data_IF_067633296038
#
_entry.id   IF_067633296038
#
_cell.length_a   1.000
_cell.length_b   1.000
_cell.length_c   1.000
_cell.angle_alpha   90.00
_cell.angle_beta   90.00
_cell.angle_gamma   90.00
#
_symmetry.space_group_name_H-M   'P 1'
#
loop_
_entity.id
_entity.type
_entity.pdbx_description
1 polymer ?
#
# COMPACT_ATOMS: atom_id res chain seq x y z
N UNK A 1 18.14 20.69 -3.90
CA UNK A 1 17.93 19.05 -3.70
C UNK A 1 16.51 19.06 -3.97
N UNK A 2 16.46 17.91 -4.63
CA UNK A 2 15.01 17.49 -4.60
C UNK A 2 14.51 16.59 -3.50
N UNK A 3 13.21 16.62 -2.73
CA UNK A 3 12.68 15.93 -1.51
C UNK A 3 12.92 14.73 -1.81
N UNK A 4 12.94 13.41 -0.73
CA UNK A 4 13.28 12.15 -1.09
C UNK A 4 11.24 11.66 -1.52
N UNK A 5 11.47 11.06 -2.43
CA UNK A 5 9.42 10.52 -2.20
C UNK A 5 9.42 9.33 -1.74
N UNK A 6 8.35 9.20 -1.34
CA UNK A 6 7.66 7.77 -1.02
C UNK A 6 6.31 7.70 -1.85
N UNK A 7 6.48 6.35 -3.02
CA UNK A 7 5.32 6.49 -4.12
C UNK A 7 4.79 5.06 -3.34
N UNK A 8 3.83 5.70 -3.42
CA UNK A 8 2.27 4.82 -3.05
C UNK A 8 1.69 4.01 -4.15
N UNK A 9 1.66 2.74 -4.42
CA UNK A 9 1.47 2.34 -5.38
C UNK A 9 0.16 0.89 -4.58
N UNK A 10 -1.15 1.47 -5.20
CA UNK A 10 -2.02 0.88 -4.49
C UNK A 10 -3.35 0.85 -5.27
N UNK A 11 -4.21 0.64 -4.78
CA UNK A 11 -5.76 0.39 -4.90
C UNK A 11 -6.90 1.35 -4.25
N UNK A 12 -8.16 0.62 -4.49
CA UNK A 12 -9.26 1.65 -3.91
C UNK A 12 -9.02 1.81 -2.64
N UNK A 13 -7.92 1.22 -1.53
CA UNK A 13 -7.98 1.62 -0.29
C UNK A 13 -6.86 2.39 0.24
N UNK A 14 -6.27 3.34 -0.77
CA UNK A 14 -5.58 4.15 -0.45
C UNK A 14 -5.84 5.30 -1.73
N UNK A 15 -6.31 4.86 -3.11
CA UNK A 15 -6.55 5.92 -3.76
C UNK A 15 -8.13 6.90 -3.36
N UNK A 16 -8.75 6.73 -2.25
CA UNK A 16 -9.44 7.14 -1.43
C UNK A 16 -11.15 7.12 -2.36
N UNK A 17 -10.98 5.66 -2.46
CA UNK A 17 -12.64 5.48 -2.96
C UNK A 17 -13.78 6.21 -2.19
N UNK A 18 -14.90 7.01 -3.09
CA UNK A 18 -16.18 7.68 -2.85
C UNK A 18 -15.61 8.82 -2.39
N UNK A 19 -14.80 9.39 -2.18
CA UNK A 19 -13.92 11.04 -1.57
C UNK A 19 -13.12 11.62 -2.33
N UNK A 20 -13.40 13.05 -2.13
CA UNK A 20 -12.22 13.93 -2.31
C UNK A 20 -10.42 13.36 -2.47
N UNK A 21 -9.48 13.48 -3.13
CA UNK A 21 -7.95 12.61 -2.94
C UNK A 21 -7.64 13.65 -2.06
N UNK A 22 -7.46 14.67 -1.94
CA UNK A 22 -6.99 15.60 -0.48
C UNK A 22 -7.77 15.13 0.73
N UNK A 23 -8.90 13.77 0.51
CA UNK A 23 -9.24 13.79 1.69
C UNK A 23 -8.98 12.00 2.22
N UNK A 24 -7.83 11.88 1.15
CA UNK A 24 -7.54 10.32 1.23
C UNK A 24 -6.47 10.02 2.31
N UNK A 25 -5.97 9.37 2.52
CA UNK A 25 -5.13 9.03 3.82
C UNK A 25 -3.34 9.14 3.29
N UNK A 26 -3.39 9.20 2.34
CA UNK A 26 -1.87 9.73 1.29
C UNK A 26 -1.54 11.25 1.77
N UNK A 27 -2.82 11.58 1.04
CA UNK A 27 -2.46 13.24 0.94
C UNK A 27 -2.59 13.77 2.29
N UNK A 28 -3.23 13.08 3.65
CA UNK A 28 -3.17 13.52 4.73
C UNK A 28 -1.82 13.29 5.77
N UNK A 29 -0.98 12.15 5.24
CA UNK A 29 0.10 11.63 5.34
C UNK A 29 1.14 12.99 4.44
N UNK A 30 0.85 13.52 3.10
CA UNK A 30 1.85 14.14 2.62
C UNK A 30 1.77 15.62 3.37
N UNK A 31 0.60 15.71 3.91
CA UNK A 31 0.36 17.40 4.47
C UNK A 31 1.25 16.98 6.13
N UNK A 32 1.04 15.92 6.70
CA UNK A 32 2.11 15.80 8.23
C UNK A 32 3.35 15.58 8.01
N UNK A 33 3.83 15.36 6.72
CA UNK A 33 5.10 15.25 6.77
C UNK A 33 6.04 16.64 6.38
N UNK A 34 5.00 17.28 5.18
CA UNK A 34 5.67 18.48 4.58
C UNK A 34 6.04 19.49 5.49
N UNK A 35 5.33 19.09 6.72
CA UNK A 35 5.20 20.23 7.93
C UNK A 35 6.49 20.21 8.82
N UNK A 36 7.54 19.07 8.47
CA UNK A 36 8.56 18.66 8.95
C UNK A 36 9.86 19.00 8.10
N UNK A 37 11.07 19.72 8.82
CA UNK A 37 12.23 20.26 8.30
C UNK A 37 13.00 19.59 7.26
N UNK A 38 12.82 18.01 7.47
CA UNK A 38 13.32 17.00 6.29
C UNK A 38 12.22 16.62 5.34
N UNK A 39 11.09 17.19 4.96
CA UNK A 39 9.66 16.77 4.56
C UNK A 39 10.00 15.51 3.92
N UNK A 40 9.76 14.51 3.67
CA UNK A 40 9.16 13.68 2.71
C UNK A 40 8.03 14.13 2.28
N UNK A 41 8.26 13.71 0.42
CA UNK A 41 7.12 13.73 -0.30
C UNK A 41 6.56 12.71 -0.59
N UNK A 42 5.06 12.77 -0.11
CA UNK A 42 4.19 11.26 -0.39
C UNK A 42 3.51 11.44 -1.90
N UNK A 43 3.49 10.79 -2.79
CA UNK A 43 3.41 10.84 -4.21
C UNK A 43 2.18 9.79 -3.90
N UNK A 44 0.52 9.86 -4.21
CA UNK A 44 -0.05 8.96 -4.23
C UNK A 44 -0.43 8.23 -5.85
N UNK A 45 -0.10 7.23 -6.02
CA UNK A 45 -0.26 6.43 -7.59
C UNK A 45 -0.88 5.43 -7.63
N UNK A 46 -2.27 5.17 -6.43
CA UNK A 46 -3.08 4.16 -6.31
C UNK A 46 -4.30 4.76 -7.17
N UNK A 47 -4.76 3.75 -7.58
CA UNK A 47 -5.87 3.35 -8.79
C UNK A 47 -7.29 2.63 -8.45
N UNK A 48 -8.31 2.89 -7.66
CA UNK A 48 -9.27 2.24 -7.70
C UNK A 48 -9.61 0.64 -8.36
N UNK A 49 -9.56 -0.67 -8.28
CA UNK A 49 -9.90 -1.34 -8.73
C UNK A 49 -8.47 -2.47 -9.28
N UNK A 50 -7.42 -1.61 -9.12
CA UNK A 50 -6.33 -2.13 -9.76
C UNK A 50 -5.89 -3.39 -9.02
N UNK A 51 -5.68 -4.48 -10.07
CA UNK A 51 -4.58 -5.65 -9.95
C UNK A 51 -3.07 -5.67 -9.51
N UNK A 52 -2.76 -6.39 -8.73
CA UNK A 52 -1.18 -6.55 -9.21
C UNK A 52 -0.73 -6.22 -10.04
N UNK A 53 -0.90 -7.45 -11.59
CA UNK A 53 -0.63 -7.23 -12.38
C UNK A 53 -0.68 -5.49 -13.09
N UNK A 54 -2.14 -5.10 -12.62
CA UNK A 54 -2.12 -3.39 -13.51
C UNK A 54 -1.36 -2.51 -12.57
N UNK A 55 -1.07 -2.53 -11.76
CA UNK A 55 -0.23 -2.11 -10.60
C UNK A 55 1.32 -2.00 -11.36
N UNK A 56 1.68 -3.58 -11.55
CA UNK A 56 3.47 -3.99 -12.42
C UNK A 56 3.10 -2.89 -14.00
N UNK A 57 1.86 -3.29 -14.77
CA UNK A 57 1.99 -2.64 -16.22
C UNK A 57 2.24 -1.47 -15.93
N UNK A 58 2.06 0.07 -14.93
CA UNK A 58 2.04 1.07 -15.28
C UNK A 58 3.74 1.37 -13.88
N UNK A 59 3.97 0.48 -13.19
CA UNK A 59 5.21 0.82 -12.74
C UNK A 59 6.41 1.23 -13.39
N UNK A 60 7.12 0.80 -13.98
CA UNK A 60 8.13 1.69 -14.61
C UNK A 60 8.28 2.97 -15.22
N UNK A 61 6.47 3.47 -15.83
CA UNK A 61 6.53 4.95 -16.13
C UNK A 61 6.65 5.87 -14.15
N UNK A 62 6.12 5.36 -13.49
CA UNK A 62 5.86 5.58 -12.46
C UNK A 62 7.28 6.08 -11.92
N UNK A 63 8.16 4.83 -11.57
CA UNK A 63 9.52 4.69 -11.34
C UNK A 63 10.17 5.88 -12.06
N UNK A 64 10.25 6.14 -13.84
CA UNK A 64 10.68 7.06 -14.48
C UNK A 64 10.65 8.37 -13.80
N UNK A 65 9.27 8.94 -13.60
CA UNK A 65 8.75 10.21 -13.28
C UNK A 65 9.24 10.60 -12.40
N UNK A 66 8.69 9.94 -10.85
CA UNK A 66 9.43 10.66 -9.76
C UNK A 66 10.57 9.87 -9.03
N UNK A 67 10.68 9.04 -9.65
CA UNK A 67 12.63 8.21 -8.80
C UNK A 67 12.33 8.53 -7.56
N UNK A 68 11.32 7.89 -6.88
CA UNK A 68 10.87 7.52 -5.31
C UNK A 68 12.23 6.61 -4.97
N UNK A 69 12.51 7.46 -3.52
CA UNK A 69 13.26 6.50 -2.47
C UNK A 69 12.79 5.34 -2.04
N UNK A 70 11.82 5.43 -1.91
CA UNK A 70 10.74 4.64 -1.00
C UNK A 70 9.55 4.58 -1.78
N UNK A 71 8.84 2.53 -2.19
CA UNK A 71 7.81 2.65 -2.47
C UNK A 71 6.71 1.48 -1.61
N UNK A 72 5.57 1.85 -1.29
CA UNK A 72 5.03 1.37 -0.76
C UNK A 72 3.91 0.54 -1.55
N UNK A 73 3.92 -0.41 -1.22
CA UNK A 73 2.95 -1.79 -1.99
C UNK A 73 2.06 -2.12 -1.40
N UNK A 74 0.96 -1.43 -1.89
CA UNK A 74 -0.54 -1.99 -1.61
C UNK A 74 -1.99 -2.64 -2.34
N UNK A 75 -1.11 -3.26 -2.55
CA UNK A 75 -1.96 -4.32 -3.71
C UNK A 75 -1.98 -6.02 -3.79
N UNK A 76 -3.08 -6.26 -4.47
CA UNK A 76 -3.38 -7.86 -4.32
C UNK A 76 -4.88 -8.00 -3.60
N UNK A 77 -5.42 -7.26 -3.43
CA UNK A 77 -6.79 -7.49 -2.86
C UNK A 77 -7.60 -7.61 -3.76
N UNK A 78 -7.70 -6.76 -4.65
CA UNK A 78 -8.70 -7.25 -6.09
C UNK A 78 -8.29 -8.63 -6.79
N UNK A 79 -7.54 -8.75 -6.42
CA UNK A 79 -7.00 -10.22 -6.87
C UNK A 79 -7.41 -11.52 -6.39
N UNK A 80 -7.46 -11.43 -4.97
CA UNK A 80 -7.53 -12.21 -3.71
C UNK A 80 -9.66 -12.00 -4.08
N UNK A 81 -10.10 -10.92 -4.02
CA UNK A 81 -11.42 -11.24 -4.20
C UNK A 81 -12.04 -11.26 -5.22
N UNK A 82 -11.33 -11.69 -6.60
CA UNK A 82 -11.62 -12.42 -8.13
C UNK A 82 -11.33 -14.02 -7.54
N UNK A 83 -11.04 -14.21 -6.97
CA UNK A 83 -10.28 -15.80 -6.60
C UNK A 83 -9.16 -15.79 -7.52
N UNK A 84 -8.10 -14.80 -7.69
CA UNK A 84 -6.87 -15.25 -8.42
C UNK A 84 -5.91 -16.52 -7.42
N UNK A 85 -5.45 -17.41 -8.37
CA UNK A 85 -4.58 -18.03 -7.90
C UNK A 85 -3.45 -17.41 -7.15
N UNK A 86 -3.39 -17.80 -5.70
CA UNK A 86 -2.19 -16.84 -5.47
C UNK A 86 -1.05 -17.01 -5.92
N UNK A 87 -0.22 -18.05 -6.44
CA UNK A 87 0.35 -18.22 -7.17
C UNK A 87 0.79 -16.85 -8.19
N UNK A 88 -0.38 -16.97 -8.46
CA UNK A 88 -0.12 -15.54 -9.63
C UNK A 88 -0.16 -14.13 -8.85
N UNK A 89 -0.56 -14.11 -8.36
CA UNK A 89 -0.60 -12.61 -7.23
C UNK A 89 1.10 -12.74 -6.60
N UNK A 90 1.83 -14.11 -6.17
CA UNK A 90 2.76 -14.07 -5.56
C UNK A 90 4.01 -13.46 -6.63
N UNK A 91 3.80 -13.85 -8.07
CA UNK A 91 4.31 -13.59 -9.41
C UNK A 91 4.31 -12.08 -9.51
N UNK A 92 3.64 -11.29 -9.32
CA UNK A 92 3.18 -9.94 -9.37
C UNK A 92 3.65 -9.46 -8.66
N UNK A 93 3.34 -9.79 -7.69
CA UNK A 93 4.20 -8.86 -6.80
C UNK A 93 5.91 -9.06 -6.98
N UNK A 94 6.18 -9.95 -7.09
CA UNK A 94 7.76 -10.02 -7.00
C UNK A 94 8.23 -9.49 -7.41
N UNK A 95 7.31 -9.37 -8.91
CA UNK A 95 8.00 -8.28 -10.56
C UNK A 95 7.70 -7.01 -9.70
N UNK A 96 7.10 -6.70 -9.05
CA UNK A 96 6.66 -5.40 -8.97
C UNK A 96 8.27 -4.81 -7.72
N UNK A 97 7.98 -5.91 -6.68
CA UNK A 97 9.39 -5.83 -5.67
C UNK A 97 10.64 -5.93 -6.73
N UNK A 98 10.86 -6.56 -7.74
CA UNK A 98 12.07 -6.75 -8.34
C UNK A 98 12.46 -5.68 -8.97
N UNK A 99 11.19 -4.89 -9.86
CA UNK A 99 11.82 -3.49 -10.52
C UNK A 99 11.82 -2.27 -9.53
N UNK A 100 11.03 -2.11 -8.59
CA UNK A 100 11.41 -1.39 -7.64
C UNK A 100 12.99 -1.38 -7.12
N UNK A 101 13.61 -2.29 -6.70
CA UNK A 101 15.15 -2.81 -6.49
C UNK A 101 15.80 -2.52 -7.95
N UNK A 102 15.59 -2.83 -8.82
CA UNK A 102 16.12 -2.18 -10.09
C UNK A 102 16.55 -0.81 -10.18
N UNK A 103 15.14 -0.27 -9.59
CA UNK A 103 15.87 1.73 -10.01
C UNK A 103 16.24 2.09 -8.43
N UNK A 104 16.71 1.25 -7.48
CA UNK A 104 17.59 1.73 -6.31
C UNK A 104 16.80 2.13 -5.69
N UNK A 105 15.30 1.90 -5.61
CA UNK A 105 14.33 2.50 -4.70
C UNK A 105 14.04 1.58 -3.79
N UNK A 106 13.61 1.53 -2.40
CA UNK A 106 13.26 0.72 -1.23
C UNK A 106 11.57 0.68 -1.06
N UNK A 107 11.37 -1.18 -1.16
CA UNK A 107 10.18 -1.82 -1.83
C UNK A 107 9.78 -1.92 0.17
N UNK A 108 8.73 -1.32 0.37
CA UNK A 108 7.78 -1.39 1.29
C UNK A 108 6.46 -2.25 1.47
N UNK A 109 6.50 -3.49 1.99
CA UNK A 109 5.60 -4.03 1.07
C UNK A 109 4.05 -4.62 2.26
N UNK A 110 2.78 -3.91 2.05
CA UNK A 110 2.17 -3.80 2.76
C UNK A 110 1.02 -5.52 3.15
N UNK A 111 0.78 -6.31 4.05
CA UNK A 111 0.27 -7.06 4.36
C UNK A 111 -1.06 -6.83 3.90
N UNK A 112 -1.28 -7.53 3.08
CA UNK A 112 -3.22 -7.18 2.51
C UNK A 112 -4.10 -8.75 3.46
N UNK A 113 -4.99 -8.55 3.18
CA UNK A 113 -5.64 -10.00 4.01
C UNK A 113 -7.61 -9.45 3.74
N UNK A 114 -7.77 -10.66 3.03
CA UNK A 114 -9.30 -10.59 2.44
C UNK A 114 -10.24 -10.75 3.71
N UNK A 115 -11.23 -10.30 3.48
CA UNK A 115 -12.66 -10.73 4.33
C UNK A 115 -13.09 -11.95 4.63
N UNK A 116 -13.55 -12.54 5.77
CA UNK A 116 -13.21 -14.09 6.23
C UNK A 116 -14.03 -15.12 5.53
N UNK A 117 -15.03 -14.45 4.82
CA UNK A 117 -16.50 -14.98 3.63
C UNK A 117 -15.90 -15.92 2.70
N UNK A 118 -14.20 -15.91 2.27
CA UNK A 118 -13.52 -15.88 1.26
C UNK A 118 -13.53 -17.62 1.22
N UNK A 119 -13.28 -18.05 2.56
CA UNK A 119 -13.00 -19.41 2.52
C UNK A 119 -11.73 -19.49 3.53
N UNK A 120 -11.51 -20.29 4.27
CA UNK A 120 -10.34 -20.42 4.92
C UNK A 120 -9.04 -20.61 4.51
N UNK A 121 -9.06 -21.69 3.39
CA UNK A 121 -8.09 -22.14 2.80
C UNK A 121 -7.36 -21.21 1.83
N UNK A 122 -7.99 -20.50 1.36
CA UNK A 122 -8.06 -19.80 0.11
C UNK A 122 -7.19 -18.40 1.00
N UNK A 123 -7.86 -17.79 2.09
CA UNK A 123 -7.66 -16.64 3.23
C UNK A 123 -6.01 -17.05 3.33
N UNK A 124 -5.78 -18.22 4.28
CA UNK A 124 -4.57 -18.34 4.43
C UNK A 124 -3.69 -18.74 3.28
N UNK A 125 -3.71 -19.15 2.22
CA UNK A 125 -2.57 -19.49 0.70
C UNK A 125 -2.48 -17.87 0.91
N UNK A 126 -3.38 -16.91 0.53
CA UNK A 126 -3.80 -15.39 0.40
C UNK A 126 -2.69 -14.69 0.85
N UNK A 127 -2.91 -14.94 2.53
CA UNK A 127 -2.30 -14.10 3.38
C UNK A 127 -1.09 -14.53 3.51
N UNK A 128 -0.72 -15.58 3.17
CA UNK A 128 1.20 -16.45 3.59
C UNK A 128 1.81 -15.76 2.08
N UNK A 129 1.11 -15.08 0.98
CA UNK A 129 2.13 -14.48 0.05
C UNK A 129 3.13 -13.83 0.26
N UNK A 130 2.38 -12.43 1.38
CA UNK A 130 3.22 -11.39 1.80
C UNK A 130 4.51 -11.54 2.68
N UNK A 131 4.40 -12.45 4.00
CA UNK A 131 5.53 -12.50 4.73
C UNK A 131 6.39 -13.39 4.22
N UNK A 132 6.05 -14.58 3.02
CA UNK A 132 6.63 -14.94 2.37
C UNK A 132 7.57 -14.08 1.44
N UNK A 133 6.99 -13.35 0.69
CA UNK A 133 7.85 -12.57 -0.42
C UNK A 133 8.60 -11.55 0.67
N UNK A 134 8.07 -10.68 1.82
CA UNK A 134 9.20 -10.15 2.58
C UNK A 134 10.41 -10.73 3.14
N UNK A 135 10.37 -12.11 3.31
CA UNK A 135 11.65 -12.92 3.45
C UNK A 135 12.23 -13.20 2.49
N UNK A 136 11.79 -13.28 1.12
CA UNK A 136 12.37 -13.79 0.39
C UNK A 136 13.38 -12.68 -0.55
N UNK A 137 12.74 -11.31 -0.40
CA UNK A 137 13.41 -10.21 -0.83
C UNK A 137 14.35 -9.55 0.30
N UNK A 138 13.91 -9.64 1.44
CA UNK A 138 14.52 -9.09 3.10
C UNK A 138 13.75 -7.71 3.04
N UNK A 139 12.41 -7.11 2.60
CA UNK A 139 12.34 -6.04 2.73
C UNK A 139 11.20 -6.26 3.86
N UNK A 140 10.99 -4.91 4.39
CA UNK A 140 9.83 -4.35 5.57
C UNK A 140 8.89 -5.13 4.96
N UNK A 141 7.55 -5.91 5.81
CA UNK A 141 6.06 -6.00 5.93
C UNK A 141 5.68 -5.20 6.62
N UNK A 142 5.17 -3.85 6.23
CA UNK A 142 4.50 -3.36 6.85
C UNK A 142 2.83 -3.79 7.42
N UNK A 143 2.67 -3.25 8.39
CA UNK A 143 1.38 -4.25 8.89
C UNK A 143 -0.07 -3.33 8.02
N UNK A 144 -1.12 -3.92 7.93
CA UNK A 144 -2.42 -3.63 7.32
C UNK A 144 -2.97 -2.54 8.09
N UNK A 145 -3.44 -2.03 7.77
CA UNK A 145 -4.18 -0.44 8.32
C UNK A 145 -5.53 -0.75 8.71
N UNK A 146 -5.92 -1.58 7.29
CA UNK A 146 -7.52 -1.99 7.90
C UNK A 146 -7.74 -2.97 9.15
N UNK A 147 -6.79 -3.82 9.30
CA UNK A 147 -6.59 -4.53 11.28
C UNK A 147 -7.35 -3.25 11.18
N UNK A 148 -7.16 -2.13 12.32
CA UNK A 148 -7.10 -1.36 12.61
C UNK A 148 -8.86 -0.98 12.83
N UNK A 149 -8.99 -0.20 11.37
CA UNK A 149 -10.11 0.20 10.88
C UNK A 149 -11.49 -0.50 11.28
N UNK A 150 -11.30 -1.81 10.92
CA UNK A 150 -12.38 -3.00 11.12
C UNK A 150 -12.90 -3.11 12.54
N UNK A 151 -12.13 -2.11 13.26
CA UNK A 151 -12.40 -2.47 14.58
C UNK A 151 -13.70 -1.06 15.08
N UNK A 152 -13.98 -0.36 14.41
CA UNK A 152 -14.80 0.55 13.96
C UNK A 152 -15.53 0.60 13.14
N UNK A 153 -17.03 -0.47 13.40
CA UNK A 153 -17.81 -0.68 12.17
C UNK A 153 -18.31 0.82 11.52
N UNK A 154 -18.02 1.63 12.27
CA UNK A 154 -18.86 3.01 11.58
C UNK A 154 -17.59 3.93 10.53
N UNK A 155 -16.84 2.94 10.52
CA UNK A 155 -15.35 3.61 9.67
C UNK A 155 -15.75 2.52 8.61
N UNK A 156 -16.57 1.76 8.22
CA UNK A 156 -16.19 0.91 7.02
C UNK A 156 -17.00 0.91 6.45
N UNK A 157 -17.23 1.28 4.94
CA UNK A 157 -18.72 1.56 4.18
C UNK A 157 -19.59 0.34 4.24
N UNK A 158 -20.98 0.34 3.45
CA UNK A 158 -22.44 -0.56 3.15
C UNK A 158 -21.23 -1.92 2.66
N UNK A 159 -20.16 -1.93 2.23
CA UNK A 159 -20.14 -2.62 1.11
C UNK A 159 -18.95 -4.03 1.95
N UNK A 160 -18.53 -3.25 3.18
CA UNK A 160 -18.29 -4.11 4.19
C UNK A 160 -16.55 -4.03 3.73
N UNK A 161 -15.77 -3.31 3.01
CA UNK A 161 -14.70 -3.83 2.30
C UNK A 161 -13.72 -2.22 2.06
N UNK A 162 -14.89 -1.06 2.53
CA UNK A 162 -13.95 0.20 2.10
C UNK A 162 -13.97 1.05 3.40
N UNK A 163 -12.94 1.99 3.73
CA UNK A 163 -13.19 2.77 5.05
C UNK A 163 -13.71 3.97 4.22
N UNK A 164 -14.67 4.47 5.33
CA UNK A 164 -15.38 5.94 5.50
C UNK A 164 -14.15 6.94 5.25
N UNK A 165 -14.31 8.23 4.96
CA UNK A 165 -13.88 9.56 4.68
C UNK A 165 -13.01 9.67 6.34
N UNK A 166 -14.33 9.68 7.37
CA UNK A 166 -13.78 9.66 8.59
C UNK A 166 -12.94 8.84 9.06
N UNK A 167 -12.57 7.86 8.56
CA UNK A 167 -11.54 7.02 8.91
C UNK A 167 -9.78 7.57 8.31
N UNK A 168 -10.12 8.01 7.40
CA UNK A 168 -8.47 8.40 6.69
C UNK A 168 -7.86 9.11 8.23
N UNK A 169 -8.15 10.25 8.51
CA UNK A 169 -7.52 10.75 9.73
C UNK A 169 -6.22 9.41 10.76
N UNK A 170 -7.24 8.85 10.73
CA UNK A 170 -6.72 7.80 11.79
C UNK A 170 -5.98 6.74 10.76
N UNK A 171 -6.16 6.41 9.64
CA UNK A 171 -4.89 5.93 9.14
C UNK A 171 -3.68 6.75 8.47
N UNK A 172 -3.52 8.11 8.63
CA UNK A 172 -2.87 8.82 8.46
C UNK A 172 -1.83 8.72 9.06
N UNK A 173 -2.54 8.97 10.64
CA UNK A 173 -1.67 8.65 11.54
C UNK A 173 -0.88 7.59 12.08
N UNK A 174 -1.77 6.87 11.77
CA UNK A 174 -1.16 5.43 11.85
C UNK A 174 0.03 4.93 11.17
N UNK A 175 -0.27 5.13 9.68
CA UNK A 175 1.12 5.01 8.64
C UNK A 175 1.91 5.89 8.57
N UNK A 176 1.77 7.07 9.33
CA UNK A 176 2.76 7.76 9.45
C UNK A 176 4.18 7.28 10.92
N UNK A 177 3.04 6.46 12.26
CA UNK A 177 3.96 5.78 12.81
C UNK A 177 4.64 4.51 12.19
N UNK A 178 4.21 3.77 11.60
CA UNK A 178 4.89 2.25 11.15
C UNK A 178 5.76 2.59 9.97
N UNK A 179 6.07 3.85 9.58
CA UNK A 179 7.05 3.82 8.21
C UNK A 179 7.80 5.16 8.94
N UNK A 180 7.55 5.69 10.04
CA UNK A 180 8.56 6.54 10.54
C UNK A 180 10.16 6.26 10.97
N UNK A 181 10.57 4.62 11.00
CA UNK A 181 11.77 3.97 10.94
C UNK A 181 12.25 3.70 10.08
N UNK A 182 11.20 3.76 8.59
CA UNK A 182 11.08 2.93 7.65
C UNK A 182 11.47 4.27 6.57
N UNK A 183 11.28 5.25 6.56
CA UNK A 183 11.19 6.35 5.78
C UNK A 183 11.86 7.56 6.81
N UNK A 184 13.85 6.81 6.54
CA UNK A 184 14.44 7.99 7.34
C UNK A 184 15.83 8.43 6.23
N UNK A 185 15.83 9.77 6.32
CA UNK A 185 16.72 10.46 5.47
C UNK A 185 18.13 10.10 6.20
N UNK A 186 18.19 9.08 7.27
CA UNK A 186 19.50 9.13 7.47
C UNK A 186 20.49 7.90 7.43
N UNK A 187 19.62 7.06 6.71
CA UNK A 187 20.17 5.64 6.25
C UNK A 187 20.67 5.84 4.94
#
# INVERSE_FOLDING_TARGET
LAADTLLILGDSLSAGYRMPAASAWPALLDQKWQARPDGVKVVNASISGDTAGQGLARLPALLQQHQPRWVLIELGGNDGLRGFPPNNIEQDLSKIITLVQQAQAQPLLMQIRLPTNYGRRYNESFSDVYPRLAKQFAIPLVPFFMEQVYLKPEWILEDGIHPTRDAQPFIADWMAQQLESLVNHES
#
